data_IF_071775135225
#
_entry.id   IF_071775135225
#
_cell.length_a   1.000
_cell.length_b   1.000
_cell.length_c   1.000
_cell.angle_alpha   90.00
_cell.angle_beta   90.00
_cell.angle_gamma   90.00
#
_symmetry.space_group_name_H-M   'P 1'
#
loop_
_entity.id
_entity.type
_entity.pdbx_description
1 polymer ?
#
# COMPACT_ATOMS: atom_id res chain seq x y z
N UNK A 1 -25.23 -8.08 -60.29
CA UNK A 1 -26.24 -7.96 -62.06
C UNK A 1 -25.57 -9.02 -62.74
N UNK A 2 -24.19 -8.48 -63.39
CA UNK A 2 -23.22 -8.93 -64.36
C UNK A 2 -23.39 -10.99 -63.93
N UNK A 3 -22.62 -10.95 -62.81
CA UNK A 3 -22.69 -12.17 -62.13
C UNK A 3 -23.73 -13.11 -61.58
N UNK A 4 -24.96 -12.11 -60.97
CA UNK A 4 -26.21 -12.93 -61.14
C UNK A 4 -26.90 -13.73 -62.32
N UNK A 5 -26.86 -12.58 -63.52
CA UNK A 5 -27.15 -12.96 -64.43
C UNK A 5 -26.40 -14.52 -65.46
N UNK A 6 -25.18 -14.46 -65.01
CA UNK A 6 -24.53 -15.48 -65.29
C UNK A 6 -24.94 -16.71 -64.89
N UNK A 7 -24.71 -16.48 -63.65
CA UNK A 7 -24.92 -17.46 -62.51
C UNK A 7 -26.25 -18.16 -62.43
N UNK A 8 -27.57 -17.19 -63.07
CA UNK A 8 -28.65 -18.11 -63.57
C UNK A 8 -28.95 -18.62 -64.80
N UNK A 9 -28.11 -18.88 -65.79
CA UNK A 9 -28.01 -18.81 -66.53
C UNK A 9 -26.79 -19.99 -66.84
N UNK A 10 -26.03 -20.06 -65.67
CA UNK A 10 -25.28 -21.87 -65.42
C UNK A 10 -26.34 -22.53 -64.48
N UNK A 11 -27.65 -22.00 -64.04
CA UNK A 11 -28.42 -22.92 -63.29
C UNK A 11 -29.51 -23.70 -64.10
N UNK A 12 -29.40 -23.32 -65.19
CA UNK A 12 -30.39 -24.37 -66.48
C UNK A 12 -29.49 -24.85 -67.08
N UNK A 13 -27.74 -25.45 -67.10
CA UNK A 13 -27.00 -25.62 -67.24
C UNK A 13 -26.51 -27.20 -67.12
N UNK A 14 -27.02 -27.51 -66.08
CA UNK A 14 -27.02 -29.01 -65.28
C UNK A 14 -26.88 -29.30 -63.98
N UNK A 15 -26.22 -30.54 -63.46
CA UNK A 15 -26.65 -30.43 -61.74
C UNK A 15 -25.29 -30.31 -61.38
N UNK A 16 -23.75 -29.73 -62.05
CA UNK A 16 -22.89 -29.74 -61.52
C UNK A 16 -22.60 -28.22 -60.94
N UNK A 17 -23.16 -27.07 -62.01
CA UNK A 17 -23.32 -25.84 -62.26
C UNK A 17 -24.18 -25.38 -61.13
N UNK A 18 -25.27 -26.18 -60.86
CA UNK A 18 -25.93 -25.72 -59.51
C UNK A 18 -25.35 -26.06 -58.74
N UNK A 19 -24.54 -27.29 -58.40
CA UNK A 19 -23.75 -27.41 -57.21
C UNK A 19 -22.52 -26.46 -56.95
N UNK A 20 -21.71 -25.98 -58.15
CA UNK A 20 -20.45 -24.51 -57.95
C UNK A 20 -21.62 -23.60 -57.66
N UNK A 21 -22.33 -22.96 -58.03
CA UNK A 21 -23.16 -21.87 -57.43
C UNK A 21 -23.26 -22.17 -55.87
N UNK A 22 -23.89 -22.75 -55.56
CA UNK A 22 -24.15 -22.85 -54.29
C UNK A 22 -22.82 -22.89 -53.04
N UNK A 23 -22.27 -23.75 -53.97
CA UNK A 23 -21.07 -23.39 -52.98
C UNK A 23 -20.10 -21.96 -52.69
N UNK A 24 -20.25 -21.71 -54.39
CA UNK A 24 -20.17 -20.02 -54.58
C UNK A 24 -20.67 -18.85 -53.37
N UNK A 25 -21.84 -19.12 -53.56
CA UNK A 25 -22.77 -18.58 -52.41
C UNK A 25 -22.38 -18.62 -50.98
N UNK A 26 -22.53 -20.08 -50.57
CA UNK A 26 -22.00 -20.30 -49.55
C UNK A 26 -20.30 -19.78 -48.92
N UNK A 27 -19.57 -19.66 -50.02
CA UNK A 27 -18.16 -19.34 -49.46
C UNK A 27 -18.22 -17.45 -49.19
N UNK A 28 -19.06 -17.03 -50.54
CA UNK A 28 -18.88 -15.31 -50.40
C UNK A 28 -19.80 -14.96 -48.56
N UNK A 29 -20.49 -15.81 -48.43
CA UNK A 29 -21.21 -15.56 -47.11
C UNK A 29 -20.46 -15.62 -46.39
N UNK A 30 -19.70 -16.59 -46.17
CA UNK A 30 -18.50 -17.21 -44.73
C UNK A 30 -17.55 -16.07 -44.74
N UNK A 31 -17.63 -15.06 -45.91
CA UNK A 31 -16.15 -14.53 -45.99
C UNK A 31 -16.59 -13.33 -45.62
N UNK A 32 -17.93 -12.92 -45.81
CA UNK A 32 -18.79 -12.02 -45.27
C UNK A 32 -18.49 -11.53 -44.12
N UNK A 33 -19.08 -12.56 -43.43
CA UNK A 33 -19.24 -13.60 -41.45
C UNK A 33 -18.10 -12.98 -41.09
N UNK A 34 -16.77 -13.80 -41.69
CA UNK A 34 -15.56 -13.18 -41.10
C UNK A 34 -15.17 -11.96 -41.09
N UNK A 35 -15.52 -11.29 -42.42
CA UNK A 35 -14.99 -9.28 -41.58
C UNK A 35 -15.83 -9.15 -41.22
N UNK A 36 -16.97 -9.41 -41.02
CA UNK A 36 -17.88 -8.52 -39.87
C UNK A 36 -17.31 -8.99 -37.96
N UNK A 37 -16.83 -10.65 -38.09
CA UNK A 37 -16.53 -10.55 -36.74
C UNK A 37 -15.09 -10.30 -36.41
N UNK A 38 -14.22 -10.16 -37.78
CA UNK A 38 -12.48 -9.19 -37.70
C UNK A 38 -13.17 -7.96 -37.33
N UNK A 39 -13.92 -7.50 -37.70
CA UNK A 39 -13.96 -5.99 -37.50
C UNK A 39 -14.66 -5.75 -35.93
N UNK A 40 -15.73 -6.71 -35.29
CA UNK A 40 -15.98 -6.34 -34.31
C UNK A 40 -15.26 -7.02 -33.22
N UNK A 41 -13.81 -8.23 -33.69
CA UNK A 41 -12.46 -8.58 -32.44
C UNK A 41 -11.82 -7.37 -32.38
N UNK A 42 -11.82 -6.71 -33.51
CA UNK A 42 -10.96 -5.70 -33.87
C UNK A 42 -11.28 -4.37 -32.91
N UNK A 43 -12.29 -4.04 -32.63
CA UNK A 43 -13.10 -3.26 -31.41
C UNK A 43 -13.06 -3.54 -30.49
N UNK A 44 -13.11 -4.59 -30.02
CA UNK A 44 -13.20 -5.25 -28.61
C UNK A 44 -11.97 -5.32 -28.32
N UNK A 45 -10.64 -5.04 -28.95
CA UNK A 45 -9.58 -5.84 -28.57
C UNK A 45 -8.86 -4.12 -28.62
N UNK A 46 -9.36 -3.13 -29.54
CA UNK A 46 -9.14 -1.77 -29.26
C UNK A 46 -9.42 -1.29 -27.49
N UNK A 47 -10.59 -1.59 -27.42
CA UNK A 47 -11.42 -1.25 -26.32
C UNK A 47 -10.42 -1.95 -25.10
N UNK A 48 -10.22 -3.15 -25.12
CA UNK A 48 -9.64 -3.65 -24.21
C UNK A 48 -7.92 -3.24 -23.94
N UNK A 49 -7.68 -3.24 -24.68
CA UNK A 49 -6.24 -2.11 -24.95
C UNK A 49 -6.28 -0.83 -23.94
N UNK A 50 -7.49 -0.36 -24.77
CA UNK A 50 -7.73 1.03 -23.51
C UNK A 50 -7.81 1.29 -22.20
N UNK A 51 -8.43 0.13 -21.97
CA UNK A 51 -9.24 -0.07 -20.66
C UNK A 51 -7.81 -0.42 -19.72
N UNK A 52 -6.85 -1.51 -20.40
CA UNK A 52 -5.71 -1.74 -19.76
C UNK A 52 -4.66 -0.72 -19.81
N UNK A 53 -4.78 0.42 -20.61
CA UNK A 53 -3.50 1.76 -20.54
C UNK A 53 -4.15 2.22 -19.78
N UNK A 54 -5.43 2.57 -19.34
CA UNK A 54 -6.20 3.40 -18.23
C UNK A 54 -5.70 2.91 -16.83
N UNK A 55 -6.21 1.64 -16.48
CA UNK A 55 -5.51 0.91 -15.13
C UNK A 55 -3.75 0.80 -14.88
N UNK A 56 -3.27 1.05 -16.26
CA UNK A 56 -2.04 1.12 -15.78
C UNK A 56 -1.55 2.50 -15.03
N UNK A 57 -2.43 3.18 -15.93
CA UNK A 57 -1.69 4.92 -15.49
C UNK A 57 -2.54 5.10 -14.22
N UNK A 58 -3.22 4.26 -13.79
CA UNK A 58 -3.86 4.11 -12.71
C UNK A 58 -2.64 3.87 -11.36
N UNK A 59 -2.51 2.51 -11.83
CA UNK A 59 -1.45 2.00 -10.65
C UNK A 59 -0.19 2.90 -10.64
N UNK A 60 -0.20 3.38 -11.90
CA UNK A 60 1.53 4.35 -11.56
C UNK A 60 1.04 5.55 -10.75
N UNK A 61 0.07 6.22 -10.96
CA UNK A 61 -0.48 7.56 -9.55
C UNK A 61 -0.91 6.65 -8.69
N UNK A 62 -0.82 5.63 -8.07
CA UNK A 62 -1.43 5.03 -7.15
C UNK A 62 0.14 5.29 -6.21
N UNK A 63 1.21 4.70 -7.01
CA UNK A 63 2.20 3.92 -6.75
C UNK A 63 2.82 5.22 -6.58
N UNK A 64 3.17 6.58 -7.34
CA UNK A 64 3.09 7.91 -6.84
C UNK A 64 2.91 8.82 -4.95
N UNK A 65 1.47 8.46 -5.27
CA UNK A 65 1.26 8.95 -4.43
C UNK A 65 1.39 7.94 -2.93
N UNK A 66 1.31 6.73 -3.02
CA UNK A 66 2.10 5.92 -2.13
C UNK A 66 3.66 7.02 -1.23
N UNK A 67 4.80 7.05 -2.57
CA UNK A 67 5.52 7.06 -2.63
C UNK A 67 5.73 8.85 -1.98
N UNK A 68 5.06 9.64 -2.29
CA UNK A 68 4.72 10.88 -1.61
C UNK A 68 3.97 10.76 0.00
N UNK A 69 3.33 10.26 0.09
CA UNK A 69 3.03 9.65 1.31
C UNK A 69 3.68 9.70 2.43
N UNK A 70 4.98 8.61 1.96
CA UNK A 70 5.48 8.03 2.79
C UNK A 70 6.63 9.29 2.77
N UNK A 71 6.77 9.82 1.67
CA UNK A 71 7.99 11.16 2.18
C UNK A 71 7.55 12.21 2.86
N UNK A 72 5.74 12.71 3.17
CA UNK A 72 5.36 13.38 4.21
C UNK A 72 5.52 12.53 5.58
N UNK A 73 5.77 11.90 5.76
CA UNK A 73 5.40 10.44 6.96
C UNK A 73 7.32 11.05 7.61
N UNK A 74 8.00 10.61 6.41
CA UNK A 74 9.61 10.93 6.80
C UNK A 74 9.58 12.29 7.50
N UNK A 75 8.71 13.08 6.54
CA UNK A 75 9.29 14.76 6.41
C UNK A 75 8.63 14.93 8.34
N UNK A 76 7.09 14.28 8.92
CA UNK A 76 6.66 14.59 9.83
C UNK A 76 7.11 13.72 10.96
N UNK A 77 8.14 12.92 10.65
CA UNK A 77 9.15 12.29 11.85
C UNK A 77 10.44 13.00 12.04
N UNK A 78 11.07 13.60 10.91
CA UNK A 78 11.56 14.77 11.02
C UNK A 78 11.61 15.69 11.55
N UNK A 79 10.47 16.26 11.67
CA UNK A 79 9.84 17.53 12.74
C UNK A 79 9.90 16.98 13.96
N UNK A 80 9.39 15.87 14.31
CA UNK A 80 9.46 15.22 15.66
C UNK A 80 10.97 14.78 16.48
N UNK A 81 11.79 14.70 15.34
CA UNK A 81 13.38 14.43 15.75
C UNK A 81 13.57 15.75 16.03
N UNK A 82 13.22 16.87 15.40
CA UNK A 82 14.02 18.07 15.70
C UNK A 82 13.58 18.67 16.99
N UNK A 83 12.11 18.60 16.96
CA UNK A 83 11.55 19.43 18.13
C UNK A 83 10.87 18.81 19.45
N UNK A 84 11.38 17.64 19.39
CA UNK A 84 11.39 16.51 20.57
C UNK A 84 12.32 15.87 20.88
N UNK A 85 13.06 15.16 19.96
CA UNK A 85 13.79 13.60 20.41
C UNK A 85 15.36 14.45 20.29
N UNK A 86 15.65 15.38 19.43
CA UNK A 86 17.18 16.16 19.68
C UNK A 86 17.35 17.16 20.85
N UNK A 87 16.44 18.24 21.28
CA UNK A 87 16.53 18.77 22.48
C UNK A 87 16.93 17.40 23.82
N UNK A 88 15.81 16.45 23.27
CA UNK A 88 15.94 15.68 24.60
C UNK A 88 17.69 15.16 25.02
N UNK A 89 17.95 14.83 23.47
CA UNK A 89 19.41 14.06 23.49
C UNK A 89 20.64 15.68 23.93
N UNK A 90 20.39 16.53 23.52
CA UNK A 90 21.16 18.09 24.28
C UNK A 90 20.80 18.08 25.55
N UNK A 91 19.86 17.79 26.31
CA UNK A 91 20.13 17.65 27.88
C UNK A 91 20.69 16.67 28.53
N UNK A 92 20.75 15.66 27.86
CA UNK A 92 22.03 14.15 27.70
C UNK A 92 21.06 13.39 28.54
N UNK A 93 19.26 13.13 28.33
CA UNK A 93 19.32 11.83 28.38
C UNK A 93 19.25 10.70 27.06
N UNK A 94 19.89 10.86 26.50
CA UNK A 94 20.24 9.56 25.47
C UNK A 94 21.63 8.30 26.11
N UNK A 95 21.95 8.63 27.44
CA UNK A 95 22.95 8.56 28.08
C UNK A 95 22.65 8.39 29.71
N UNK A 96 21.21 8.18 30.08
CA UNK A 96 21.11 7.95 31.30
C UNK A 96 20.28 6.63 31.72
N UNK A 97 21.13 5.72 32.04
CA UNK A 97 20.52 4.32 32.88
C UNK A 97 20.27 5.05 34.19
N UNK A 98 18.90 3.82 34.31
CA UNK A 98 18.24 4.08 35.93
C UNK A 98 18.87 4.06 37.03
N UNK A 99 20.32 3.78 36.70
CA UNK A 99 21.17 3.46 37.96
C UNK A 99 21.70 4.28 38.23
N UNK A 100 21.91 5.64 37.31
CA UNK A 100 22.69 6.48 37.16
C UNK A 100 22.19 7.96 38.15
N UNK A 101 20.90 8.28 38.27
CA UNK A 101 20.16 9.77 38.78
C UNK A 101 20.33 9.35 40.38
N UNK A 102 20.34 8.22 41.00
CA UNK A 102 20.64 7.69 42.64
C UNK A 102 21.18 6.76 42.63
N UNK A 103 22.35 6.45 42.79
CA UNK A 103 23.37 5.11 42.91
C UNK A 103 23.04 4.82 44.13
N UNK A 104 22.97 5.92 45.23
CA UNK A 104 23.38 5.11 46.40
C UNK A 104 21.57 5.40 47.14
N UNK A 105 21.44 4.46 48.16
CA UNK A 105 20.26 4.37 49.12
C UNK A 105 20.64 5.88 49.75
N UNK A 106 19.22 6.47 50.16
CA UNK A 106 18.95 7.99 50.86
C UNK A 106 19.48 7.47 52.12
N UNK A 107 19.49 6.48 53.17
CA UNK A 107 20.44 6.25 54.58
C UNK A 107 22.11 6.17 54.14
N UNK A 108 22.74 6.09 52.98
CA UNK A 108 23.72 6.03 52.61
C UNK A 108 24.37 6.91 52.27
N UNK A 109 23.54 8.06 51.67
CA UNK A 109 24.01 9.56 51.73
C UNK A 109 24.67 10.36 52.03
N UNK A 110 26.07 11.17 52.23
CA UNK A 110 26.20 12.08 53.07
C UNK A 110 25.66 13.13 53.86
N UNK A 111 24.15 13.60 53.01
CA UNK A 111 23.71 14.40 53.70
C UNK A 111 22.44 13.97 54.52
N UNK A 112 22.00 12.54 54.92
CA UNK A 112 21.46 11.54 55.46
C UNK A 112 21.98 11.64 56.74
N UNK A 113 23.57 11.31 56.71
CA UNK A 113 24.26 11.30 58.31
C UNK A 113 24.28 13.00 58.59
N UNK A 114 24.48 13.95 58.10
CA UNK A 114 24.66 14.92 58.43
C UNK A 114 23.05 15.47 58.69
N UNK A 115 22.10 15.34 57.98
CA UNK A 115 20.54 15.32 58.74
C UNK A 115 20.54 14.72 60.17
N UNK A 116 20.89 13.03 60.35
CA UNK A 116 20.87 12.41 61.55
C UNK A 116 21.71 12.81 63.02
N UNK A 117 22.86 13.28 62.68
CA UNK A 117 23.66 14.30 63.22
C UNK A 117 22.56 15.45 64.08
N UNK A 118 22.53 16.03 63.21
CA UNK A 118 21.68 17.64 63.31
C UNK A 118 20.39 17.17 64.31
N UNK A 119 19.76 16.50 63.96
CA UNK A 119 18.47 16.16 64.84
C UNK A 119 18.82 15.77 66.20
N UNK A 120 19.86 14.33 66.14
CA UNK A 120 20.04 14.34 67.26
C UNK A 120 20.72 15.33 68.47
N UNK A 121 21.93 16.42 67.75
CA UNK A 121 22.02 17.30 68.10
C UNK A 121 21.16 18.54 68.83
N UNK A 122 20.44 18.66 68.43
CA UNK A 122 18.96 19.63 68.73
C UNK A 122 18.32 18.96 69.90
N UNK A 123 18.16 17.11 69.59
CA UNK A 123 17.21 16.52 70.92
C UNK A 123 18.19 16.78 72.22
N UNK A 124 19.78 16.56 72.21
CA UNK A 124 20.69 16.85 72.99
C UNK A 124 20.86 17.73 73.48
N UNK A 125 20.39 18.91 73.03
CA UNK A 125 20.76 20.51 73.71
C UNK A 125 19.10 20.23 73.96
N UNK A 126 18.28 19.46 73.91
CA UNK A 126 16.91 20.26 74.18
C UNK A 126 16.66 19.32 75.85
N UNK A 127 17.35 18.24 75.71
CA UNK A 127 17.26 17.46 76.88
C UNK A 127 18.07 18.15 78.29
N UNK A 128 19.72 17.95 77.42
CA UNK A 128 21.04 18.85 78.53
C UNK A 128 20.84 19.84 78.90
N UNK A 129 20.02 20.68 78.19
CA UNK A 129 20.48 22.67 77.89
C UNK A 129 18.80 23.00 78.31
N UNK A 130 18.24 22.94 77.68
CA UNK A 130 16.70 23.67 76.94
C UNK A 130 15.92 23.53 77.84
N UNK A 131 15.88 22.49 77.86
CA UNK A 131 14.54 21.88 78.83
C UNK A 131 15.15 22.50 80.74
N UNK A 132 15.70 22.19 81.69
CA UNK A 132 16.50 22.67 82.44
C UNK A 132 15.72 24.28 82.73
N UNK A 133 16.58 24.79 82.02
CA UNK A 133 16.51 26.18 81.44
C UNK A 133 15.08 26.92 81.50
N UNK A 134 14.15 26.39 80.48
CA UNK A 134 12.70 26.25 80.45
C UNK A 134 11.82 25.85 81.66
N UNK A 135 12.45 24.86 82.27
CA UNK A 135 11.49 24.40 83.83
C UNK A 135 11.91 25.66 84.70
N UNK A 136 13.13 26.43 84.93
CA UNK A 136 13.33 27.55 85.29
C UNK A 136 12.78 28.73 85.00
N UNK A 137 12.40 28.97 84.17
CA UNK A 137 11.40 30.26 83.89
C UNK A 137 9.64 29.96 83.83
N UNK A 138 9.65 28.58 83.44
CA UNK A 138 8.17 28.28 84.00
C UNK A 138 7.76 28.53 85.35
N UNK A 139 8.78 28.16 86.47
CA UNK A 139 8.38 28.31 88.04
C UNK A 139 8.86 30.15 88.50
N UNK A 140 9.82 30.77 87.57
CA UNK A 140 9.82 32.14 87.97
C UNK A 140 8.71 32.94 86.99
N UNK A 141 8.79 32.83 86.28
CA UNK A 141 7.46 33.58 85.19
C UNK A 141 6.56 33.24 84.27
N UNK A 142 6.44 31.99 84.79
CA UNK A 142 4.94 31.24 84.23
C UNK A 142 4.79 31.11 82.64
N UNK A 143 5.96 31.68 82.14
CA UNK A 143 5.60 31.34 80.79
C UNK A 143 6.40 30.24 80.42
N UNK A 144 5.67 28.82 80.00
CA UNK A 144 6.04 27.72 79.35
C UNK A 144 6.54 27.47 78.27
N UNK A 145 7.84 27.37 77.78
CA UNK A 145 8.56 27.21 76.75
C UNK A 145 9.09 25.47 76.37
N UNK A 146 8.44 24.81 76.93
CA UNK A 146 8.90 23.05 77.27
C UNK A 146 8.44 22.47 75.59
N UNK A 147 7.31 22.83 75.68
CA UNK A 147 6.57 22.49 74.35
C UNK A 147 7.45 22.84 72.93
N UNK A 148 8.32 24.04 72.41
CA UNK A 148 9.62 23.93 71.71
C UNK A 148 10.44 22.44 71.77
N UNK A 149 10.86 21.98 72.81
CA UNK A 149 11.69 20.75 72.93
C UNK A 149 10.76 19.22 72.55
N UNK A 150 9.21 19.34 72.36
CA UNK A 150 8.55 18.46 72.14
C UNK A 150 8.45 18.23 70.45
N UNK A 151 9.26 17.16 70.01
CA UNK A 151 9.12 16.58 69.02
C UNK A 151 9.69 15.16 68.94
N UNK A 152 9.17 14.05 68.07
CA UNK A 152 9.42 13.07 67.98
C UNK A 152 11.43 12.41 68.00
N UNK A 153 11.21 11.07 68.69
CA UNK A 153 12.68 10.74 68.47
C UNK A 153 13.63 10.64 67.13
N UNK A 154 14.41 11.32 67.28
CA UNK A 154 15.53 11.64 66.36
C UNK A 154 15.29 10.29 65.18
N UNK A 155 15.38 9.32 65.70
CA UNK A 155 14.94 8.04 64.49
C UNK A 155 13.33 8.06 63.86
N UNK A 156 12.47 8.01 64.64
CA UNK A 156 11.38 8.53 63.81
C UNK A 156 11.54 9.31 62.72
N UNK A 157 12.31 10.80 63.25
CA UNK A 157 12.08 11.94 62.23
C UNK A 157 12.93 11.67 61.02
N UNK A 158 14.05 11.08 61.11
CA UNK A 158 14.64 10.54 59.79
C UNK A 158 14.09 9.74 59.41
N UNK A 159 13.42 8.58 59.72
CA UNK A 159 12.71 7.70 59.22
C UNK A 159 11.96 8.69 58.45
N UNK A 160 11.11 9.30 58.59
CA UNK A 160 9.84 10.07 57.63
C UNK A 160 10.42 10.46 56.49
N UNK A 161 11.94 11.50 57.06
CA UNK A 161 12.87 12.40 56.43
C UNK A 161 13.09 11.36 55.13
N UNK A 162 13.65 10.54 55.48
CA UNK A 162 14.18 8.90 54.43
C UNK A 162 13.10 8.26 53.21
N UNK A 163 11.79 8.22 53.66
CA UNK A 163 10.93 7.89 53.16
C UNK A 163 10.44 9.25 52.11
N UNK A 164 10.27 10.18 52.52
CA UNK A 164 10.04 11.40 51.91
C UNK A 164 10.84 11.64 50.54
N UNK A 165 12.69 11.84 50.67
CA UNK A 165 13.15 11.63 49.76
C UNK A 165 13.61 11.01 49.21
N UNK A 166 12.71 9.60 49.45
CA UNK A 166 12.89 8.28 48.26
C UNK A 166 11.66 8.46 47.48
N UNK A 167 10.31 8.68 48.36
CA UNK A 167 9.23 9.21 47.45
C UNK A 167 9.76 10.07 46.18
N UNK A 168 10.29 11.15 46.57
CA UNK A 168 10.68 11.96 45.57
C UNK A 168 11.83 11.92 44.53
N UNK A 169 12.78 10.52 44.98
CA UNK A 169 13.86 10.14 43.74
C UNK A 169 12.96 9.39 42.71
N UNK A 170 12.24 8.60 43.39
CA UNK A 170 10.73 7.83 42.65
C UNK A 170 10.60 8.71 41.48
N UNK A 171 10.10 9.50 41.75
CA UNK A 171 8.96 10.57 41.09
C UNK A 171 9.90 10.75 40.03
N UNK A 172 11.11 11.38 40.37
CA UNK A 172 12.17 11.59 39.43
C UNK A 172 12.49 10.34 38.62
N UNK A 173 12.79 9.25 39.29
CA UNK A 173 12.95 8.15 38.42
C UNK A 173 11.67 8.20 37.05
N UNK A 174 10.75 8.52 37.13
CA UNK A 174 9.39 8.16 37.10
C UNK A 174 9.37 9.42 35.31
N UNK A 175 9.60 10.70 35.68
CA UNK A 175 9.58 11.63 34.83
C UNK A 175 10.74 11.89 33.99
N UNK A 176 12.00 11.14 34.22
CA UNK A 176 12.90 10.84 33.59
C UNK A 176 12.97 9.80 32.48
N UNK A 177 11.78 8.95 32.93
CA UNK A 177 11.51 7.35 32.20
C UNK A 177 10.76 8.27 30.89
N UNK A 178 9.85 9.05 31.48
CA UNK A 178 8.70 9.73 30.98
C UNK A 178 9.26 10.16 29.77
N UNK A 179 10.64 10.86 30.15
CA UNK A 179 11.14 11.85 29.00
C UNK A 179 12.26 10.99 27.63
N UNK A 180 13.13 10.07 28.64
CA UNK A 180 14.02 9.25 27.61
C UNK A 180 13.19 8.06 26.38
N UNK A 181 12.04 8.32 27.24
CA UNK A 181 10.49 7.63 25.74
C UNK A 181 10.55 8.00 24.98
N UNK A 182 10.70 9.44 24.88
CA UNK A 182 10.47 10.21 23.80
C UNK A 182 11.40 10.09 22.10
N UNK A 183 12.79 9.59 23.08
CA UNK A 183 13.97 9.25 22.54
C UNK A 183 13.71 8.28 21.40
N UNK A 184 12.85 7.48 21.84
CA UNK A 184 12.17 6.28 20.86
C UNK A 184 11.18 6.88 19.50
N UNK A 185 11.82 6.30 18.38
CA UNK A 185 10.52 6.60 17.44
C UNK A 185 9.23 5.56 17.45
N UNK A 186 9.27 4.65 18.16
CA UNK A 186 8.37 4.04 18.39
C UNK A 186 7.51 3.70 19.56
N UNK A 187 7.70 5.05 20.33
CA UNK A 187 6.76 5.28 21.56
C UNK A 187 5.88 4.09 22.18
N UNK A 188 4.74 4.01 21.08
CA UNK A 188 3.74 3.31 21.72
C UNK A 188 3.69 1.60 22.07
N UNK A 189 4.73 0.87 21.69
CA UNK A 189 5.62 -0.23 21.99
C UNK A 189 6.42 -0.06 23.13
N UNK A 190 6.22 -0.84 24.26
CA UNK A 190 6.77 -0.77 25.40
C UNK A 190 8.27 -0.83 25.46
N UNK A 191 8.85 0.28 25.36
CA UNK A 191 10.08 0.29 25.03
C UNK A 191 11.02 0.51 26.34
N UNK A 192 11.38 -0.62 27.04
CA UNK A 192 12.49 -0.82 28.19
C UNK A 192 13.61 -1.42 28.51
N UNK A 193 14.23 -1.20 26.88
CA UNK A 193 15.36 -2.33 26.25
C UNK A 193 15.78 -1.36 24.66
N UNK A 194 17.06 -1.44 25.18
CA UNK A 194 17.95 -1.31 23.04
C UNK A 194 17.51 -2.82 21.89
N UNK A 195 17.27 -3.77 22.82
CA UNK A 195 16.68 -4.70 22.23
C UNK A 195 15.31 -5.05 21.51
N UNK A 196 14.43 -4.39 22.58
CA UNK A 196 13.15 -4.21 22.23
C UNK A 196 12.98 -2.64 20.76
N UNK A 197 13.96 -1.99 21.26
CA UNK A 197 14.07 -1.24 19.80
C UNK A 197 14.24 -1.71 18.36
N UNK A 198 15.37 -2.34 18.60
CA UNK A 198 15.76 -3.12 17.13
C UNK A 198 14.67 -4.31 17.31
N UNK A 199 13.91 -4.90 17.75
CA UNK A 199 13.06 -5.61 17.48
C UNK A 199 11.69 -5.03 16.72
N UNK A 200 11.66 -3.81 17.18
CA UNK A 200 10.46 -2.65 16.75
C UNK A 200 11.24 -2.18 15.15
N UNK A 201 11.87 -2.04 15.26
CA UNK A 201 12.74 -1.70 13.83
C UNK A 201 12.86 -3.16 12.60
N UNK A 202 12.94 -3.79 13.45
CA UNK A 202 12.82 -5.59 12.19
C UNK A 202 11.04 -5.44 11.66
N UNK A 203 10.27 -5.17 13.14
CA UNK A 203 8.82 -5.55 12.61
C UNK A 203 8.53 -4.15 11.71
N UNK A 204 8.81 -3.14 11.93
CA UNK A 204 8.54 -1.90 10.66
C UNK A 204 8.82 -2.21 9.44
N UNK A 205 9.89 -2.93 9.04
CA UNK A 205 10.69 -3.97 7.76
C UNK A 205 10.30 -4.52 7.78
N UNK A 206 9.67 -5.53 8.19
CA UNK A 206 8.75 -6.69 7.89
C UNK A 206 7.34 -5.90 7.42
N UNK A 207 6.65 -5.10 7.79
CA UNK A 207 5.64 -4.33 7.62
C UNK A 207 5.60 -3.52 6.78
N UNK A 208 6.55 -2.81 6.01
CA UNK A 208 7.03 -2.20 4.76
C UNK A 208 6.98 -2.85 3.52
N UNK A 209 7.80 -4.16 4.08
CA UNK A 209 8.35 -5.23 2.60
C UNK A 209 6.77 -6.03 2.78
N UNK A 210 5.91 -6.11 3.57
CA UNK A 210 4.39 -6.54 2.83
C UNK A 210 3.47 -5.44 2.62
N UNK A 211 4.14 -4.13 2.12
CA UNK A 211 3.61 -3.31 1.17
C UNK A 211 2.71 -2.11 2.33
N UNK A 212 3.21 -1.95 3.50
CA UNK A 212 2.72 -0.67 4.38
C UNK A 212 3.58 0.87 4.07
N UNK A 213 2.53 1.57 3.97
CA UNK A 213 3.71 2.65 3.60
C UNK A 213 4.94 2.98 4.46
N UNK A 214 5.95 3.34 4.23
CA UNK A 214 7.26 3.51 4.96
C UNK A 214 6.85 5.17 6.01
N UNK A 215 7.96 5.07 7.38
CA UNK A 215 7.40 5.70 8.26
C UNK A 215 5.74 5.57 9.45
N UNK A 216 5.27 4.98 8.79
CA UNK A 216 3.71 4.99 9.40
C UNK A 216 4.40 4.73 10.94
N UNK A 217 4.11 3.67 11.46
CA UNK A 217 4.87 3.21 12.51
C UNK A 217 5.62 4.25 13.28
N UNK A 218 6.51 5.07 12.71
CA UNK A 218 6.95 6.28 13.42
C UNK A 218 6.43 7.79 13.78
N UNK A 219 5.92 7.76 12.85
CA UNK A 219 4.70 8.94 12.92
C UNK A 219 3.47 8.48 13.66
N UNK A 220 2.74 7.50 14.00
CA UNK A 220 2.02 6.98 14.81
C UNK A 220 2.54 7.65 16.59
N UNK A 221 3.58 6.90 16.65
CA UNK A 221 4.20 7.68 17.93
C UNK A 221 3.84 9.19 18.52
N UNK A 222 3.56 9.72 17.70
CA UNK A 222 3.96 11.88 17.66
C UNK A 222 1.89 11.92 17.64
N UNK A 223 1.65 11.57 16.54
CA UNK A 223 0.25 11.88 16.01
C UNK A 223 -0.80 11.61 16.01
N UNK A 224 -0.82 10.37 16.49
CA UNK A 224 -2.08 9.51 16.59
C UNK A 224 -2.72 10.19 17.69
N UNK A 225 -3.95 10.05 16.86
CA UNK A 225 -5.62 10.37 17.59
C UNK A 225 -5.73 12.25 17.53
N UNK A 226 -4.38 12.78 17.17
CA UNK A 226 -4.58 14.18 17.22
C UNK A 226 -4.97 14.82 16.08
N UNK A 227 -5.16 14.34 14.90
CA UNK A 227 -5.39 15.20 13.70
C UNK A 227 -6.25 14.30 12.84
N UNK A 228 -7.40 15.14 11.93
CA UNK A 228 -7.73 14.74 10.67
C UNK A 228 -6.51 13.54 9.68
N UNK A 229 -5.83 14.48 9.21
CA UNK A 229 -4.74 13.92 8.58
C UNK A 229 -4.08 12.96 9.20
N UNK A 230 -3.90 12.64 10.53
CA UNK A 230 -3.52 10.65 11.04
C UNK A 230 -4.71 9.90 10.71
N UNK A 231 -5.76 10.27 10.77
CA UNK A 231 -6.93 9.39 10.05
C UNK A 231 -7.12 8.75 8.79
N UNK A 232 -6.23 10.11 7.81
CA UNK A 232 -6.09 9.26 6.36
C UNK A 232 -5.01 8.42 6.51
N UNK A 233 -3.25 8.92 7.26
CA UNK A 233 -2.48 7.88 7.06
C UNK A 233 -2.30 6.94 7.39
N UNK A 234 -3.35 6.16 8.14
CA UNK A 234 -3.18 4.95 8.99
C UNK A 234 -4.11 3.98 7.69
N UNK A 235 -4.94 5.10 7.15
CA UNK A 235 -5.64 4.18 5.49
C UNK A 235 -4.60 3.26 4.34
N UNK A 236 -3.27 3.92 5.06
CA UNK A 236 -2.02 2.89 4.65
C UNK A 236 -1.20 1.79 5.38
N UNK A 237 -1.94 1.56 6.27
CA UNK A 237 -1.47 0.80 7.27
C UNK A 237 -1.40 -0.95 6.53
N UNK A 238 -0.84 -1.88 6.62
CA UNK A 238 -1.08 -3.28 5.86
C UNK A 238 -2.20 -3.80 6.10
N UNK A 239 -3.10 -4.52 5.49
CA UNK A 239 -4.42 -4.44 4.98
C UNK A 239 -5.69 -3.49 5.48
N UNK A 240 -4.78 -2.18 4.97
CA UNK A 240 -5.75 -1.13 5.29
C UNK A 240 -6.64 -1.09 3.62
N UNK A 241 -7.76 0.20 3.66
CA UNK A 241 -8.15 -0.08 2.13
C UNK A 241 -8.03 0.89 1.28
N UNK A 242 -6.74 0.99 1.78
CA UNK A 242 -5.66 1.86 0.77
C UNK A 242 -4.72 0.79 -0.13
N UNK A 243 -4.21 0.00 0.68
CA UNK A 243 -3.48 -1.16 -0.43
C UNK A 243 -4.52 -2.20 -0.62
N UNK A 244 -5.73 -2.49 -0.27
CA UNK A 244 -6.58 -3.04 -0.61
C UNK A 244 -7.18 -2.97 -2.27
N UNK A 245 -7.43 -1.81 -2.20
CA UNK A 245 -7.88 -0.86 -3.75
C UNK A 245 -6.15 -1.25 -4.48
N UNK A 246 -5.31 -1.01 -4.13
CA UNK A 246 -4.28 -1.24 -5.12
C UNK A 246 -3.76 -2.72 -5.62
N UNK A 247 -4.02 -3.67 -4.39
CA UNK A 247 -4.26 -4.67 -5.03
C UNK A 247 -5.44 -5.49 -5.60
N UNK A 248 -6.55 -4.86 -5.49
CA UNK A 248 -7.46 -4.79 -6.88
C UNK A 248 -7.46 -4.34 -7.70
N UNK A 249 -6.44 -3.23 -8.40
CA UNK A 249 -6.32 -3.07 -9.48
C UNK A 249 -4.87 -3.06 -10.48
N UNK A 250 -4.06 -4.26 -9.30
CA UNK A 250 -3.33 -5.42 -9.54
C UNK A 250 -3.99 -6.34 -10.67
N UNK A 251 -4.59 -6.79 -9.88
CA UNK A 251 -5.71 -8.16 -10.21
C UNK A 251 -6.55 -7.69 -11.37
N UNK A 252 -7.00 -6.22 -11.90
CA UNK A 252 -7.92 -5.90 -12.76
C UNK A 252 -6.60 -5.80 -13.72
N UNK A 253 -5.62 -5.22 -13.53
CA UNK A 253 -4.61 -5.26 -14.63
C UNK A 253 -4.18 -6.36 -15.50
N UNK A 254 -3.94 -7.67 -14.87
CA UNK A 254 -3.25 -8.97 -14.92
C UNK A 254 -4.91 -9.31 -15.73
N UNK A 255 -5.79 -9.37 -15.47
CA UNK A 255 -7.33 -9.84 -16.34
C UNK A 255 -7.15 -9.25 -17.24
N UNK A 256 -7.04 -7.99 -17.42
CA UNK A 256 -7.05 -7.31 -18.65
C UNK A 256 -6.10 -7.59 -19.79
N UNK A 257 -4.75 -7.54 -18.92
CA UNK A 257 -3.52 -8.04 -19.54
C UNK A 257 -3.99 -9.30 -20.42
N UNK A 258 -4.64 -10.43 -19.84
CA UNK A 258 -4.72 -11.49 -20.25
C UNK A 258 -6.10 -11.64 -21.27
N UNK A 259 -6.67 -10.26 -21.11
CA UNK A 259 -8.09 -10.66 -22.48
C UNK A 259 -7.69 -10.32 -23.48
N UNK A 260 -6.63 -9.34 -23.38
CA UNK A 260 -5.96 -8.46 -24.47
C UNK A 260 -5.29 -9.50 -24.91
N UNK A 261 -4.62 -10.35 -24.84
CA UNK A 261 -3.65 -11.24 -25.51
C UNK A 261 -4.68 -12.86 -25.92
N UNK A 262 -5.49 -12.90 -25.32
CA UNK A 262 -7.20 -13.61 -25.61
C UNK A 262 -7.53 -12.69 -27.02
N UNK A 263 -7.87 -11.80 -27.00
CA UNK A 263 -8.43 -11.07 -28.16
C UNK A 263 -7.14 -10.94 -29.24
N UNK A 264 -5.81 -10.87 -28.98
CA UNK A 264 -5.28 -10.71 -30.20
C UNK A 264 -5.22 -12.00 -31.04
N UNK A 265 -5.43 -13.15 -30.37
CA UNK A 265 -5.42 -14.13 -30.28
C UNK A 265 -6.43 -15.20 -31.50
N UNK A 266 -7.14 -14.83 -30.75
CA UNK A 266 -8.58 -14.68 -31.50
C UNK A 266 -9.05 -14.32 -32.85
N UNK A 267 -8.14 -13.11 -32.72
CA UNK A 267 -8.12 -11.92 -34.24
C UNK A 267 -7.27 -12.77 -35.06
N UNK A 268 -6.39 -12.66 -34.55
CA UNK A 268 -5.29 -14.06 -36.04
C UNK A 268 -5.76 -15.36 -36.16
N UNK A 269 -6.89 -16.15 -35.37
CA UNK A 269 -7.29 -17.08 -35.99
C UNK A 269 -8.82 -16.69 -36.90
N UNK A 270 -9.13 -15.75 -36.68
CA UNK A 270 -10.22 -15.06 -37.52
C UNK A 270 -9.16 -14.52 -39.06
N UNK A 271 -8.29 -14.21 -38.97
CA UNK A 271 -7.72 -13.56 -40.19
C UNK A 271 -6.90 -14.68 -40.19
N UNK A 272 -6.61 -16.26 -40.33
CA UNK A 272 -6.71 -16.91 -40.65
C UNK A 272 -7.06 -17.57 -41.40
N UNK A 273 -8.67 -17.84 -40.33
CA UNK A 273 -9.64 -18.47 -41.23
C UNK A 273 -10.96 -17.24 -42.69
N UNK A 274 -10.32 -16.03 -42.32
CA UNK A 274 -10.61 -15.55 -43.72
C UNK A 274 -9.89 -15.73 -44.88
N UNK A 275 -8.35 -15.85 -44.50
CA UNK A 275 -7.37 -16.44 -45.51
C UNK A 275 -7.64 -17.17 -46.08
N UNK A 276 -8.24 -18.55 -45.32
CA UNK A 276 -8.21 -19.96 -45.91
C UNK A 276 -10.13 -19.59 -46.66
N UNK A 277 -11.00 -18.76 -46.32
CA UNK A 277 -12.13 -18.79 -46.94
C UNK A 277 -11.81 -17.98 -48.28
N UNK A 278 -11.40 -17.28 -48.46
CA UNK A 278 -10.79 -16.65 -49.58
C UNK A 278 -10.30 -17.59 -50.48
N UNK A 279 -9.67 -18.52 -49.51
CA UNK A 279 -8.85 -19.39 -50.83
C UNK A 279 -10.05 -20.75 -51.60
N UNK A 280 -10.69 -21.07 -50.29
CA UNK A 280 -11.94 -21.70 -51.06
C UNK A 280 -12.97 -21.13 -51.42
N UNK A 281 -12.88 -19.58 -51.64
CA UNK A 281 -13.82 -18.95 -52.60
C UNK A 281 -13.14 -18.83 -54.05
N UNK A 282 -11.71 -18.63 -53.80
CA UNK A 282 -11.55 -18.82 -55.34
C UNK A 282 -10.88 -19.79 -56.03
N UNK A 283 -11.33 -21.25 -54.93
CA UNK A 283 -11.70 -22.92 -55.92
C UNK A 283 -12.70 -23.03 -56.16
N UNK A 284 -13.90 -22.14 -55.53
CA UNK A 284 -14.93 -22.06 -56.10
C UNK A 284 -15.23 -21.53 -57.14
N UNK A 285 -14.27 -20.56 -57.33
CA UNK A 285 -14.52 -19.48 -58.70
C UNK A 285 -14.01 -20.37 -59.72
N UNK A 286 -12.98 -21.35 -59.92
CA UNK A 286 -12.08 -21.88 -60.24
C UNK A 286 -13.35 -23.10 -61.17
N UNK A 287 -13.88 -24.28 -59.87
CA UNK A 287 -14.82 -24.67 -60.46
C UNK A 287 -16.24 -24.84 -60.90
N UNK A 288 -16.38 -23.41 -60.83
CA UNK A 288 -17.70 -22.95 -61.36
C UNK A 288 -17.73 -22.47 -62.66
N UNK A 289 -16.25 -22.09 -63.18
CA UNK A 289 -15.35 -21.83 -64.55
C UNK A 289 -15.07 -23.01 -65.23
N UNK A 290 -14.54 -23.90 -64.77
CA UNK A 290 -14.70 -25.76 -65.53
C UNK A 290 -16.14 -25.78 -66.14
N UNK A 291 -16.90 -26.02 -64.94
CA UNK A 291 -18.41 -27.01 -65.22
C UNK A 291 -19.24 -25.61 -66.39
N UNK A 292 -18.57 -24.63 -66.57
CA UNK A 292 -19.19 -23.65 -67.55
C UNK A 292 -18.75 -23.80 -68.96
N UNK A 293 -17.40 -24.03 -68.92
CA UNK A 293 -16.55 -24.85 -69.98
C UNK A 293 -17.14 -26.04 -71.24
N UNK A 294 -17.84 -26.94 -69.80
CA UNK A 294 -18.60 -28.23 -69.97
C UNK A 294 -20.00 -28.43 -70.60
N UNK A 295 -20.63 -27.53 -70.32
CA UNK A 295 -22.23 -27.19 -70.78
C UNK A 295 -21.87 -27.17 -72.14
N UNK A 296 -22.69 -27.29 -72.96
CA UNK A 296 -22.99 -27.73 -74.31
C UNK A 296 -23.96 -26.68 -74.76
N UNK A 297 -23.51 -24.92 -74.75
CA UNK A 297 -23.92 -24.42 -75.38
C UNK A 297 -23.82 -23.30 -76.88
N UNK A 298 -24.40 -23.01 -76.92
CA UNK A 298 -24.12 -22.03 -78.10
C UNK A 298 -22.48 -21.34 -77.95
N UNK A 299 -21.59 -20.85 -79.59
CA UNK A 299 -20.66 -20.47 -79.54
C UNK A 299 -20.57 -18.98 -78.34
N UNK A 300 -22.34 -17.90 -78.62
CA UNK A 300 -22.31 -17.04 -78.04
C UNK A 300 -22.25 -16.94 -76.32
N UNK A 301 -23.24 -17.51 -76.06
CA UNK A 301 -22.73 -18.28 -74.47
C UNK A 301 -21.55 -18.47 -73.63
N UNK A 302 -21.07 -19.62 -74.69
CA UNK A 302 -19.82 -19.92 -73.92
C UNK A 302 -18.65 -18.51 -73.86
N UNK A 303 -18.86 -17.68 -74.76
CA UNK A 303 -17.87 -16.48 -74.65
C UNK A 303 -18.46 -15.43 -73.22
N UNK A 304 -19.78 -15.39 -73.27
CA UNK A 304 -20.44 -14.84 -71.65
C UNK A 304 -20.12 -15.39 -70.79
N UNK A 305 -19.66 -16.74 -70.44
CA UNK A 305 -19.52 -17.59 -69.79
C UNK A 305 -17.83 -17.32 -69.27
N UNK A 306 -17.16 -17.16 -70.52
CA UNK A 306 -15.72 -17.37 -70.09
C UNK A 306 -15.61 -15.44 -69.42
N UNK A 307 -16.16 -14.64 -70.16
CA UNK A 307 -16.15 -13.42 -69.80
C UNK A 307 -16.30 -13.20 -68.22
N UNK A 308 -17.41 -13.68 -67.90
CA UNK A 308 -18.14 -13.49 -66.74
C UNK A 308 -17.12 -14.32 -65.23
N UNK A 309 -16.93 -15.78 -65.89
CA UNK A 309 -15.47 -16.05 -65.00
C UNK A 309 -14.25 -15.56 -65.55
N UNK A 310 -13.54 -14.53 -66.06
CA UNK A 310 -12.23 -13.72 -66.16
C UNK A 310 -12.89 -12.90 -64.77
N UNK A 311 -14.01 -11.92 -65.36
CA UNK A 311 -14.51 -10.76 -64.17
C UNK A 311 -14.37 -11.39 -62.63
N UNK A 312 -15.28 -12.52 -62.30
CA UNK A 312 -14.65 -13.06 -61.15
C UNK A 312 -13.61 -13.29 -60.66
N UNK A 313 -12.61 -13.66 -61.42
CA UNK A 313 -11.23 -13.62 -60.97
C UNK A 313 -10.79 -12.62 -60.50
N UNK A 314 -10.99 -11.67 -61.40
CA UNK A 314 -10.38 -10.47 -61.19
C UNK A 314 -11.14 -9.37 -60.52
N UNK A 315 -12.18 -9.69 -59.34
CA UNK A 315 -13.28 -9.15 -58.50
C UNK A 315 -12.07 -10.15 -57.07
N UNK A 316 -12.10 -11.30 -57.44
CA UNK A 316 -11.60 -11.95 -56.39
C UNK A 316 -10.02 -11.51 -55.82
N UNK A 317 -9.01 -11.10 -57.36
CA UNK A 317 -8.02 -10.53 -57.05
C UNK A 317 -8.11 -9.35 -56.36
N UNK A 318 -8.81 -8.56 -57.02
CA UNK A 318 -8.63 -7.40 -56.23
C UNK A 318 -9.20 -7.37 -54.75
N UNK A 319 -10.05 -8.37 -54.47
CA UNK A 319 -10.31 -8.60 -52.90
C UNK A 319 -9.19 -9.46 -52.09
N UNK A 320 -8.26 -10.05 -52.39
CA UNK A 320 -7.03 -10.13 -51.60
C UNK A 320 -5.98 -9.02 -51.76
N UNK A 321 -6.22 -8.35 -52.63
CA UNK A 321 -4.97 -7.30 -52.05
C UNK A 321 -4.75 -6.08 -51.80
N UNK A 322 -6.18 -5.98 -51.29
CA UNK A 322 -6.87 -5.01 -50.09
C UNK A 322 -7.08 -5.37 -48.43
#
# INVERSE_FOLDING_TARGET
>A
QALEDAIEKLATAGGEARDAKAALAEAKAKEKNLKMEIASAGSELESLSAELKDVERASNLVSKLKTTVEAVMELMDGFAEAALREPVRRVGFDNFPDDMAFPDPVEATQAAGDAKTSISAVRDYCDGTALPAFAALKESSSIDLGPLCEFEEPEAVFEDLSVQVKMRQNLVKEDMEKVSSWLTPYKFRQMLSKQAFDAAAEEDADLVSKGQAAGLEKVKSVYMGKSSFYKYLIKWRLNGPFLKLIDQLEVLSDELAQAVETAKKNLAALQANLLAAQKELQDNIDKLAEAALKVDNSAAEKAELEECVESLKRQSTSMATN
#
